data_IF_265970631593
#
_entry.id   IF_265970631593
#
_cell.length_a   1.000
_cell.length_b   1.000
_cell.length_c   1.000
_cell.angle_alpha   90.00
_cell.angle_beta   90.00
_cell.angle_gamma   90.00
#
_symmetry.space_group_name_H-M   'P 1'
#
loop_
_entity.id
_entity.type
_entity.pdbx_description
1 polymer ?
#
# COMPACT_ATOMS: atom_id res chain seq x y z
N UNK A 1 46.01 13.83 -2.51
CA UNK A 1 45.11 14.40 -2.41
C UNK A 1 43.88 13.75 -3.62
N UNK A 2 43.79 12.85 -4.02
CA UNK A 2 42.71 12.28 -4.93
C UNK A 2 41.42 13.03 -5.45
N UNK A 3 40.92 14.27 -6.18
CA UNK A 3 39.62 14.66 -6.04
C UNK A 3 38.83 13.72 -6.43
N UNK A 4 38.01 12.70 -6.13
CA UNK A 4 37.32 11.96 -6.88
C UNK A 4 36.02 13.09 -7.35
N UNK A 5 35.99 13.08 -8.93
CA UNK A 5 34.99 13.77 -9.35
C UNK A 5 33.64 13.13 -9.25
N UNK A 6 32.78 14.37 -8.94
CA UNK A 6 31.20 14.28 -8.80
C UNK A 6 30.54 13.26 -10.09
N UNK A 7 29.60 12.38 -10.14
CA UNK A 7 29.26 11.67 -11.48
C UNK A 7 28.43 12.92 -12.34
N UNK A 8 29.04 12.96 -13.14
CA UNK A 8 28.22 14.36 -14.29
C UNK A 8 26.45 13.19 -14.20
N UNK A 9 25.53 14.59 -14.04
CA UNK A 9 24.38 14.36 -13.74
C UNK A 9 23.65 14.16 -14.99
N UNK A 10 23.11 12.91 -15.20
CA UNK A 10 22.61 12.45 -16.58
C UNK A 10 21.67 13.29 -17.09
N UNK A 11 21.42 13.89 -18.58
CA UNK A 11 20.70 14.83 -19.19
C UNK A 11 19.17 14.73 -18.70
N UNK A 12 18.39 15.27 -18.11
CA UNK A 12 17.04 15.34 -17.62
C UNK A 12 16.13 14.99 -18.81
N UNK A 13 16.10 14.04 -19.23
CA UNK A 13 14.99 13.71 -19.97
C UNK A 13 13.64 15.00 -19.79
N UNK A 14 13.54 15.75 -20.98
CA UNK A 14 11.98 16.98 -21.18
C UNK A 14 11.02 15.70 -20.52
N UNK A 15 10.72 16.56 -19.21
CA UNK A 15 9.66 15.88 -19.01
C UNK A 15 8.45 16.21 -19.83
N UNK A 16 6.95 15.18 -19.43
CA UNK A 16 5.62 15.43 -20.35
C UNK A 16 4.81 16.05 -19.88
N UNK A 17 4.11 16.88 -20.65
CA UNK A 17 3.09 18.32 -19.81
C UNK A 17 2.14 16.97 -19.74
N UNK A 18 1.33 16.32 -20.19
CA UNK A 18 0.30 15.41 -20.47
C UNK A 18 0.30 13.91 -19.54
N UNK A 19 -0.52 13.58 -19.31
CA UNK A 19 -0.51 12.04 -18.89
C UNK A 19 -2.15 11.35 -19.41
N UNK A 20 -2.05 10.20 -19.92
CA UNK A 20 -3.50 9.64 -19.10
C UNK A 20 -2.74 8.62 -18.64
N UNK A 21 -4.20 8.16 -17.64
CA UNK A 21 -4.23 7.23 -16.24
C UNK A 21 -5.19 6.25 -16.92
N UNK A 22 -5.30 5.29 -17.86
CA UNK A 22 -5.95 4.01 -18.12
C UNK A 22 -5.97 3.07 -17.15
N UNK A 23 -7.59 3.13 -16.77
CA UNK A 23 -7.70 2.12 -15.35
C UNK A 23 -8.75 0.88 -15.72
N UNK A 24 -8.02 -0.10 -15.92
CA UNK A 24 -8.45 -1.39 -16.00
C UNK A 24 -8.84 -1.87 -14.81
N UNK A 25 -10.42 -2.20 -14.49
CA UNK A 25 -11.11 -2.12 -12.68
C UNK A 25 -11.43 -3.81 -13.82
N UNK A 26 -11.48 -4.27 -15.28
CA UNK A 26 -12.37 -5.34 -15.43
C UNK A 26 -11.13 -6.24 -15.48
N UNK A 27 -10.35 -6.71 -14.59
CA UNK A 27 -9.82 -7.65 -13.60
C UNK A 27 -10.62 -8.72 -12.83
N UNK A 28 -10.06 -9.74 -12.22
CA UNK A 28 -11.17 -10.56 -11.21
C UNK A 28 -11.00 -9.79 -9.94
N UNK A 29 -12.08 -8.53 -9.92
CA UNK A 29 -11.58 -7.35 -8.55
C UNK A 29 -13.26 -7.41 -8.04
N UNK A 30 -13.22 -6.35 -7.45
CA UNK A 30 -14.73 -5.73 -6.61
C UNK A 30 -14.64 -4.37 -6.57
N UNK A 31 -13.54 -3.97 -7.48
CA UNK A 31 -13.61 -1.92 -7.36
C UNK A 31 -13.10 -1.52 -5.99
N UNK A 32 -12.88 -2.21 -5.07
CA UNK A 32 -12.58 -1.73 -3.95
C UNK A 32 -11.29 -1.12 -3.82
N UNK A 33 -10.43 -1.29 -4.22
CA UNK A 33 -9.26 -0.60 -4.43
C UNK A 33 -9.52 0.79 -5.18
N UNK A 34 -10.60 1.22 -6.84
CA UNK A 34 -11.08 2.30 -6.67
C UNK A 34 -11.64 3.18 -5.79
N UNK A 35 -13.02 2.36 -5.12
CA UNK A 35 -13.44 3.20 -3.88
C UNK A 35 -12.56 3.81 -3.21
N UNK A 36 -11.85 2.83 -2.55
CA UNK A 36 -10.99 3.33 -1.81
C UNK A 36 -10.07 4.54 -2.02
N UNK A 37 -9.27 4.56 -3.25
CA UNK A 37 -8.62 5.62 -3.73
C UNK A 37 -9.46 7.10 -3.77
N UNK A 38 -10.80 6.51 -4.03
CA UNK A 38 -11.86 8.42 -3.67
C UNK A 38 -12.28 8.85 -2.29
N UNK A 39 -11.14 8.03 -1.52
CA UNK A 39 -11.24 8.75 0.08
C UNK A 39 -10.03 8.98 0.55
N UNK A 40 -9.03 9.31 -0.62
CA UNK A 40 -7.29 9.65 -0.45
C UNK A 40 -7.49 11.39 -0.44
N UNK A 41 -6.92 11.66 0.29
CA UNK A 41 -6.91 13.50 0.60
C UNK A 41 -5.25 13.67 0.45
N UNK A 42 -4.29 12.93 0.28
CA UNK A 42 -3.02 13.55 0.15
C UNK A 42 -1.76 13.13 -0.55
N UNK A 43 -2.51 13.27 -2.24
CA UNK A 43 -2.61 14.09 -2.49
C UNK A 43 -4.35 13.31 -2.66
N UNK A 44 -5.41 14.18 -2.99
CA UNK A 44 -7.00 13.44 -2.91
C UNK A 44 -6.85 13.19 -4.93
N UNK A 45 -7.91 12.54 -5.37
CA UNK A 45 -8.10 12.46 -6.91
C UNK A 45 -8.02 14.04 -7.28
N UNK A 46 -8.91 14.79 -7.06
CA UNK A 46 -9.46 16.10 -7.37
C UNK A 46 -8.36 16.87 -7.41
N UNK A 47 -7.39 16.91 -6.61
CA UNK A 47 -5.78 17.62 -6.39
C UNK A 47 -5.26 17.38 -7.44
N UNK A 48 -5.10 16.16 -7.89
CA UNK A 48 -4.50 15.52 -9.00
C UNK A 48 -5.10 16.33 -10.39
N UNK A 49 -6.21 15.85 -10.49
CA UNK A 49 -6.81 16.09 -11.60
C UNK A 49 -7.27 17.40 -11.87
N UNK A 50 -7.30 18.64 -10.95
CA UNK A 50 -7.46 19.84 -10.75
C UNK A 50 -6.35 20.59 -10.77
N UNK A 51 -4.74 19.76 -10.80
CA UNK A 51 -3.42 20.29 -11.11
C UNK A 51 -3.15 21.39 -9.78
N UNK A 52 -4.30 20.85 -8.54
CA UNK A 52 -3.38 21.58 -7.18
C UNK A 52 -1.82 21.54 -7.02
N UNK A 53 -1.34 20.53 -7.33
CA UNK A 53 -0.08 20.63 -7.54
C UNK A 53 0.80 20.92 -8.62
N UNK A 54 1.52 22.37 -8.31
CA UNK A 54 2.20 22.38 -9.43
C UNK A 54 3.54 21.35 -9.75
N UNK A 55 3.90 21.57 -11.22
CA UNK A 55 4.62 20.99 -11.44
C UNK A 55 4.75 19.29 -11.97
N UNK A 56 3.51 18.68 -11.68
CA UNK A 56 3.12 17.48 -12.23
C UNK A 56 2.46 17.64 -13.79
N UNK A 57 2.37 16.62 -14.63
CA UNK A 57 1.89 16.91 -15.96
C UNK A 57 0.42 16.93 -15.60
N UNK A 58 -0.69 17.09 -16.57
CA UNK A 58 -2.28 17.19 -16.55
C UNK A 58 -2.53 15.66 -16.73
N UNK A 59 -3.25 15.51 -15.45
CA UNK A 59 -3.58 14.31 -15.85
C UNK A 59 -5.17 14.02 -16.53
N UNK A 60 -5.32 12.67 -17.51
CA UNK A 60 -6.28 12.30 -17.48
C UNK A 60 -6.61 11.47 -17.38
N UNK A 61 -7.46 10.78 -15.75
CA UNK A 61 -8.12 9.67 -15.58
C UNK A 61 -9.47 9.23 -16.33
N UNK A 62 -9.10 8.04 -16.52
CA UNK A 62 -10.13 7.22 -17.49
C UNK A 62 -10.38 5.30 -16.48
N UNK A 63 -11.23 6.24 -15.10
CA UNK A 63 -11.70 5.08 -14.47
C UNK A 63 -13.31 5.01 -14.85
N UNK A 64 -13.94 3.72 -14.93
CA UNK A 64 -15.03 3.04 -15.51
C UNK A 64 -15.87 3.33 -14.23
N UNK A 65 -15.53 4.57 -12.69
CA UNK A 65 -16.22 4.19 -11.85
C UNK A 65 -16.71 5.78 -11.80
N UNK A 66 -15.83 6.22 -11.91
CA UNK A 66 -15.45 7.65 -12.19
C UNK A 66 -15.97 8.75 -13.65
N UNK A 67 -15.68 7.77 -14.81
CA UNK A 67 -16.23 8.18 -15.86
C UNK A 67 -17.00 8.96 -16.10
N UNK A 68 -17.53 10.09 -16.81
CA UNK A 68 -18.71 10.42 -17.31
C UNK A 68 -19.00 9.99 -18.77
N UNK A 69 -18.15 9.75 -19.64
CA UNK A 69 -18.49 8.98 -20.47
C UNK A 69 -19.13 7.66 -20.09
N UNK A 70 -19.37 6.90 -21.01
CA UNK A 70 -20.06 5.68 -20.71
C UNK A 70 -20.05 5.12 -22.16
N UNK A 71 -20.19 3.12 -22.01
CA UNK A 71 -20.41 2.02 -23.36
C UNK A 71 -18.84 2.64 -24.46
N UNK A 72 -19.35 2.53 -25.88
CA UNK A 72 -18.17 2.87 -26.58
C UNK A 72 -17.31 3.82 -26.33
N UNK A 73 -18.05 4.77 -25.99
CA UNK A 73 -17.34 6.14 -25.87
C UNK A 73 -16.49 6.70 -24.69
N UNK A 74 -16.66 5.78 -23.72
CA UNK A 74 -15.58 5.29 -22.90
C UNK A 74 -14.88 4.34 -23.23
N UNK A 75 -15.05 3.47 -23.62
CA UNK A 75 -13.67 2.51 -24.46
C UNK A 75 -13.11 2.95 -25.34
N UNK A 76 -13.44 4.16 -26.22
CA UNK A 76 -12.68 5.03 -26.79
C UNK A 76 -11.02 4.79 -26.35
N UNK A 77 -11.41 4.96 -24.97
CA UNK A 77 -9.83 5.66 -24.41
C UNK A 77 -9.19 4.47 -24.50
N UNK A 78 -9.15 3.45 -24.24
CA UNK A 78 -8.78 1.54 -24.22
C UNK A 78 -8.39 2.14 -25.78
N UNK A 79 -8.84 2.03 -26.61
CA UNK A 79 -8.37 1.78 -28.03
C UNK A 79 -8.07 3.06 -28.79
N UNK A 80 -7.88 4.19 -28.16
CA UNK A 80 -6.91 4.79 -28.70
C UNK A 80 -5.27 5.15 -27.71
N UNK A 81 -5.21 4.70 -26.47
CA UNK A 81 -3.84 4.11 -25.41
C UNK A 81 -3.29 3.28 -26.81
N UNK A 82 -4.12 1.94 -26.83
CA UNK A 82 -3.59 0.87 -27.85
C UNK A 82 -2.89 1.39 -29.68
N UNK A 83 -3.67 2.59 -29.74
CA UNK A 83 -3.01 2.82 -31.12
C UNK A 83 -1.69 4.00 -30.76
N UNK A 84 -1.65 4.17 -29.77
CA UNK A 84 -0.78 5.18 -29.40
C UNK A 84 -0.92 6.92 -29.18
N UNK A 85 -2.16 6.93 -29.39
CA UNK A 85 -2.53 8.53 -29.62
C UNK A 85 -2.39 8.85 -27.97
N UNK A 86 -2.24 8.09 -26.65
CA UNK A 86 -2.01 8.19 -25.54
C UNK A 86 -0.54 8.77 -25.01
N UNK A 87 0.13 8.29 -25.59
CA UNK A 87 1.52 8.16 -25.52
C UNK A 87 2.41 9.70 -24.79
N UNK A 88 2.56 9.74 -23.67
CA UNK A 88 2.80 8.58 -22.57
C UNK A 88 1.42 8.17 -21.64
N UNK A 89 1.25 6.80 -21.43
CA UNK A 89 -0.17 6.94 -20.65
C UNK A 89 0.43 5.92 -19.32
N UNK A 90 -0.13 5.62 -18.31
CA UNK A 90 0.20 4.66 -17.10
C UNK A 90 -0.87 4.12 -17.40
N UNK A 91 -0.80 2.67 -17.52
CA UNK A 91 -1.92 1.76 -17.15
C UNK A 91 -2.34 0.77 -15.30
N UNK A 92 -3.04 1.37 -15.07
CA UNK A 92 -3.24 1.05 -14.06
C UNK A 92 -4.43 -0.57 -14.02
N UNK A 93 -4.10 -1.89 -13.47
CA UNK A 93 -4.83 -2.94 -13.29
C UNK A 93 -5.34 -3.41 -12.44
N UNK A 94 -6.68 -3.25 -12.04
CA UNK A 94 -7.57 -3.50 -10.49
C UNK A 94 -7.79 -5.24 -10.65
N UNK A 95 -7.87 -5.77 -9.69
CA UNK A 95 -8.45 -7.43 -9.80
C UNK A 95 -7.38 -8.14 -10.48
N UNK A 96 -7.63 -9.09 -9.99
CA UNK A 96 -6.69 -10.57 -10.85
C UNK A 96 -6.80 -11.02 -11.93
N UNK A 97 -5.34 -11.61 -12.29
CA UNK A 97 -5.52 -11.89 -14.40
C UNK A 97 -5.89 -13.21 -14.20
N UNK A 98 -7.11 -13.90 -15.00
CA UNK A 98 -7.87 -14.89 -15.04
C UNK A 98 -6.75 -16.02 -15.86
N UNK A 99 -6.61 -16.94 -15.66
CA UNK A 99 -6.10 -18.40 -16.44
C UNK A 99 -6.87 -18.62 -17.63
N UNK A 100 -7.26 -17.60 -18.71
CA UNK A 100 -7.89 -17.72 -19.72
C UNK A 100 -7.57 -18.94 -20.83
N UNK A 101 -6.34 -19.62 -20.72
CA UNK A 101 -5.96 -20.95 -21.03
C UNK A 101 -6.75 -21.98 -20.56
N UNK A 102 -7.18 -22.14 -19.42
CA UNK A 102 -8.00 -23.19 -18.78
C UNK A 102 -9.42 -23.35 -19.20
N UNK A 103 -10.02 -22.51 -19.90
CA UNK A 103 -11.63 -22.52 -20.00
C UNK A 103 -11.61 -23.35 -20.87
N UNK A 104 -12.97 -24.08 -21.11
CA UNK A 104 -13.76 -25.02 -22.11
C UNK A 104 -14.21 -23.50 -23.26
N UNK A 105 -14.88 -22.63 -23.02
CA UNK A 105 -15.67 -21.68 -23.86
C UNK A 105 -15.49 -20.51 -22.68
N UNK A 106 -16.10 -19.38 -23.81
CA UNK A 106 -16.35 -17.94 -23.04
C UNK A 106 -15.35 -17.30 -22.68
N UNK A 107 -15.58 -16.93 -21.49
CA UNK A 107 -14.23 -16.01 -20.85
C UNK A 107 -14.04 -15.68 -19.22
N UNK A 108 -13.38 -15.65 -18.53
CA UNK A 108 -13.71 -15.53 -16.98
C UNK A 108 -13.96 -13.69 -16.96
N UNK A 109 -12.89 -13.13 -17.61
CA UNK A 109 -13.46 -11.37 -17.43
C UNK A 109 -12.66 -10.83 -18.49
N UNK A 110 -13.65 -9.61 -19.34
CA UNK A 110 -13.41 -9.02 -20.64
C UNK A 110 -13.97 -7.36 -20.34
N UNK A 111 -13.69 -6.45 -21.23
CA UNK A 111 -14.37 -4.66 -21.20
C UNK A 111 -14.30 -4.75 -22.58
N UNK A 112 -15.26 -4.54 -22.99
CA UNK A 112 -15.57 -3.90 -24.37
C UNK A 112 -15.55 -4.84 -25.37
N UNK A 113 -15.50 -4.41 -26.76
CA UNK A 113 -15.48 -5.83 -27.82
C UNK A 113 -14.43 -5.45 -28.89
N UNK A 114 -13.81 -6.24 -29.27
CA UNK A 114 -12.69 -6.23 -30.80
C UNK A 114 -14.31 -5.76 -32.03
N UNK A 115 -13.66 -4.53 -32.72
CA UNK A 115 -14.83 -4.22 -33.81
C UNK A 115 -15.08 -5.28 -35.03
N UNK A 116 -13.64 -5.96 -35.34
CA UNK A 116 -13.25 -6.53 -36.32
C UNK A 116 -14.34 -8.12 -36.32
N UNK A 117 -14.71 -8.76 -34.70
CA UNK A 117 -14.51 -9.92 -34.57
C UNK A 117 -15.94 -9.75 -33.92
N UNK A 118 -16.27 -9.08 -33.23
CA UNK A 118 -17.53 -8.51 -32.31
C UNK A 118 -17.56 -8.97 -31.01
N UNK A 119 -16.01 -10.15 -30.76
CA UNK A 119 -16.09 -10.70 -29.45
C UNK A 119 -15.74 -9.86 -28.26
N UNK A 120 -16.33 -9.93 -26.90
CA UNK A 120 -15.36 -9.26 -25.39
C UNK A 120 -14.24 -9.54 -25.64
N UNK A 121 -13.53 -8.14 -25.32
CA UNK A 121 -12.03 -8.16 -25.64
C UNK A 121 -11.43 -8.82 -23.73
N UNK A 122 -10.61 -9.71 -23.72
CA UNK A 122 -10.44 -10.07 -22.34
C UNK A 122 -9.62 -9.35 -21.67
N UNK A 123 -9.55 -9.64 -20.58
CA UNK A 123 -8.47 -8.71 -19.58
C UNK A 123 -7.27 -9.02 -20.24
N UNK A 124 -6.40 -10.23 -20.26
CA UNK A 124 -5.63 -10.76 -20.62
C UNK A 124 -4.85 -10.08 -22.11
N UNK A 125 -5.73 -10.15 -22.93
CA UNK A 125 -6.02 -9.39 -24.50
C UNK A 125 -6.08 -7.97 -23.83
N UNK A 126 -6.22 -7.11 -23.10
CA UNK A 126 -5.89 -5.66 -23.04
C UNK A 126 -4.95 -5.18 -22.26
N UNK A 127 -4.48 -6.54 -21.35
CA UNK A 127 -3.30 -6.25 -20.58
C UNK A 127 -2.07 -6.54 -21.97
N UNK A 128 -2.18 -7.47 -22.56
CA UNK A 128 -1.27 -7.57 -24.07
C UNK A 128 -1.08 -6.87 -24.92
N UNK A 129 -2.16 -5.56 -25.40
CA UNK A 129 -2.22 -4.80 -26.22
C UNK A 129 -1.40 -3.19 -25.75
N UNK A 130 -1.63 -3.39 -24.27
CA UNK A 130 -1.25 -2.00 -23.78
C UNK A 130 0.02 -2.04 -22.62
N UNK A 131 0.05 -3.21 -22.18
CA UNK A 131 1.61 -3.04 -20.97
C UNK A 131 2.79 -2.92 -21.96
N UNK A 132 2.76 -3.42 -23.03
CA UNK A 132 4.33 -2.76 -23.46
C UNK A 132 4.58 -1.27 -23.95
N UNK A 133 3.43 -0.90 -24.44
CA UNK A 133 3.16 0.63 -25.07
C UNK A 133 2.97 1.85 -23.19
N UNK A 134 2.27 1.33 -22.27
CA UNK A 134 2.13 2.15 -21.31
C UNK A 134 3.99 2.36 -20.64
N UNK A 135 3.97 3.66 -20.77
CA UNK A 135 5.12 4.25 -19.88
C UNK A 135 5.54 4.17 -18.24
N UNK A 136 4.06 3.64 -17.70
CA UNK A 136 4.13 2.81 -16.36
C UNK A 136 3.00 1.69 -16.10
N UNK A 137 3.67 0.87 -15.65
CA UNK A 137 2.03 -0.33 -14.99
C UNK A 137 2.34 -0.34 -13.73
N UNK A 138 0.74 0.14 -13.03
CA UNK A 138 0.52 0.01 -11.34
C UNK A 138 -0.16 -1.40 -11.80
N UNK A 139 -0.46 -1.93 -10.92
CA UNK A 139 -0.70 -3.10 -10.10
C UNK A 139 -1.35 -2.41 -8.66
N UNK A 140 -2.88 -1.93 -8.79
CA UNK A 140 -3.42 -1.72 -7.92
C UNK A 140 -4.09 -3.08 -7.10
N UNK A 141 -3.89 -2.92 -5.54
CA UNK A 141 -4.63 -3.78 -5.10
C UNK A 141 -3.63 -5.16 -5.02
N UNK A 142 -4.01 -6.08 -4.13
CA UNK A 142 -3.50 -7.34 -3.58
C UNK A 142 -3.81 -8.24 -4.88
N UNK A 143 -5.25 -8.05 -5.27
CA UNK A 143 -5.72 -9.14 -6.68
C UNK A 143 -4.69 -8.92 -7.84
N UNK A 144 -4.29 -7.62 -8.27
CA UNK A 144 -3.92 -7.12 -9.39
C UNK A 144 -2.19 -7.56 -9.21
N UNK A 145 -1.42 -7.30 -8.04
CA UNK A 145 -0.09 -7.63 -7.30
C UNK A 145 0.11 -8.61 -7.65
N UNK A 146 -0.23 -9.96 -7.21
CA UNK A 146 -0.39 -11.20 -6.44
C UNK A 146 -1.43 -12.41 -6.46
N UNK A 147 -2.31 -11.83 -7.49
CA UNK A 147 -3.73 -12.60 -7.29
C UNK A 147 -4.53 -12.65 -5.78
N UNK A 148 -4.07 -12.42 -5.04
CA UNK A 148 -4.66 -12.51 -4.13
C UNK A 148 -6.32 -13.30 -3.72
N UNK A 149 -6.99 -12.61 -3.00
CA UNK A 149 -8.33 -13.76 -2.54
C UNK A 149 -8.49 -14.67 -3.64
N UNK A 150 -9.05 -13.75 -4.88
CA UNK A 150 -9.42 -14.22 -5.51
C UNK A 150 -8.38 -15.83 -6.39
N UNK A 151 -7.22 -15.74 -6.25
CA UNK A 151 -6.45 -16.75 -6.47
C UNK A 151 -6.20 -17.85 -5.43
N UNK A 152 -6.56 -17.51 -4.50
CA UNK A 152 -6.62 -18.62 -3.31
C UNK A 152 -6.86 -20.04 -3.81
N UNK A 153 -6.20 -21.38 -2.79
CA UNK A 153 -6.61 -22.24 -3.25
C UNK A 153 -7.99 -22.86 -3.44
N UNK A 154 -8.02 -23.72 -4.12
CA UNK A 154 -9.08 -24.15 -4.88
C UNK A 154 -10.06 -23.17 -5.62
N UNK A 155 -9.55 -22.14 -6.88
CA UNK A 155 -10.10 -21.10 -7.13
C UNK A 155 -10.59 -21.85 -8.52
N UNK A 156 -11.25 -21.78 -9.47
CA UNK A 156 -11.63 -22.27 -10.25
C UNK A 156 -10.92 -21.53 -11.84
N UNK A 157 -10.50 -20.34 -11.70
CA UNK A 157 -10.26 -19.28 -12.51
C UNK A 157 -8.07 -19.97 -12.85
N UNK A 158 -7.47 -20.30 -11.92
CA UNK A 158 -6.16 -19.99 -12.22
C UNK A 158 -5.51 -18.79 -11.80
N UNK A 159 -6.11 -17.30 -11.30
CA UNK A 159 -6.02 -16.01 -11.72
C UNK A 159 -4.45 -16.21 -10.93
N UNK A 160 -3.36 -14.95 -11.46
CA UNK A 160 -2.61 -14.31 -11.06
C UNK A 160 -2.21 -13.09 -11.03
N UNK A 161 -1.31 -12.61 -9.92
CA UNK A 161 -1.03 -11.36 -10.37
C UNK A 161 -0.12 -10.52 -11.53
N UNK A 162 -0.32 -9.40 -11.94
CA UNK A 162 0.59 -9.07 -12.98
C UNK A 162 2.20 -9.41 -13.50
N UNK A 163 2.87 -9.73 -12.15
CA UNK A 163 4.47 -10.05 -12.47
C UNK A 163 4.45 -11.57 -12.85
N UNK A 164 3.22 -12.40 -12.20
CA UNK A 164 3.40 -14.05 -13.11
C UNK A 164 3.01 -13.79 -13.93
N UNK A 165 1.51 -12.30 -14.81
CA UNK A 165 1.65 -13.01 -16.27
C UNK A 165 2.67 -12.13 -16.75
N UNK A 166 3.14 -11.17 -16.69
CA UNK A 166 3.94 -10.30 -17.74
C UNK A 166 5.86 -10.66 -17.25
N UNK A 167 5.63 -11.79 -16.16
CA UNK A 167 7.37 -11.47 -15.73
C UNK A 167 7.81 -10.71 -15.22
N UNK A 168 9.00 -11.32 -13.84
CA UNK A 168 9.52 -10.30 -13.50
C UNK A 168 10.38 -9.24 -13.91
N UNK A 169 11.14 -10.22 -14.67
CA UNK A 169 11.67 -8.94 -15.67
C UNK A 169 10.74 -7.90 -16.49
N UNK A 170 9.75 -7.99 -16.74
CA UNK A 170 8.70 -7.22 -17.72
C UNK A 170 9.67 -5.73 -17.47
N UNK A 171 9.59 -4.71 -18.38
CA UNK A 171 9.55 -2.99 -18.35
C UNK A 171 8.43 -2.46 -19.31
N UNK A 172 8.59 -1.64 -18.56
CA UNK A 172 7.17 -0.71 -19.82
C UNK A 172 8.05 0.19 -20.51
N UNK A 173 7.23 0.95 -21.40
CA UNK A 173 7.79 1.63 -22.51
C UNK A 173 8.80 2.88 -21.71
N UNK A 174 8.51 3.07 -20.81
CA UNK A 174 9.49 4.15 -19.71
C UNK A 174 10.67 3.84 -18.80
N UNK A 175 10.75 2.62 -19.49
CA UNK A 175 11.83 1.06 -18.95
C UNK A 175 11.44 1.21 -17.15
N UNK A 176 10.19 1.05 -16.82
CA UNK A 176 9.76 0.52 -15.53
C UNK A 176 9.87 -0.88 -15.27
N UNK A 177 9.81 -1.11 -13.98
CA UNK A 177 9.30 -2.56 -13.56
C UNK A 177 7.94 -2.09 -13.62
N UNK A 178 6.75 -3.50 -13.17
CA UNK A 178 5.72 -3.07 -12.55
C UNK A 178 5.51 -2.55 -11.57
N UNK A 179 4.86 -1.99 -10.89
CA UNK A 179 4.72 -0.57 -9.75
C UNK A 179 3.33 -2.06 -8.91
N UNK A 180 3.69 -2.48 -7.60
CA UNK A 180 2.58 -3.21 -7.26
C UNK A 180 2.38 -2.59 -5.55
N UNK A 181 1.07 -1.85 -5.57
CA UNK A 181 1.10 -0.96 -4.69
C UNK A 181 -0.50 -2.16 -3.89
N UNK A 182 -0.02 -2.92 -3.46
CA UNK A 182 -1.04 -4.20 -2.82
C UNK A 182 -1.98 -3.78 -0.94
N UNK A 183 -2.88 -4.46 -0.81
CA UNK A 183 -3.81 -3.96 -0.08
C UNK A 183 -4.92 -4.71 -0.45
N UNK A 184 -5.59 -5.11 0.33
CA UNK A 184 -7.48 -5.48 0.27
C UNK A 184 -8.54 -4.80 0.80
N UNK A 185 -8.74 -3.67 0.45
CA UNK A 185 -8.03 -2.77 -0.11
C UNK A 185 -7.00 -2.20 -0.07
N UNK A 186 -6.71 -1.76 -1.19
CA UNK A 186 -5.40 -0.33 -0.99
C UNK A 186 -5.82 0.63 -0.25
N UNK A 187 -4.67 0.98 0.49
CA UNK A 187 -4.96 2.12 1.52
C UNK A 187 -5.04 3.69 0.51
N UNK A 188 -6.08 4.75 0.77
CA UNK A 188 -6.07 5.31 -0.04
C UNK A 188 -4.72 6.45 -0.65
N UNK A 189 -4.36 6.93 0.30
CA UNK A 189 -3.16 7.55 0.36
C UNK A 189 -2.01 6.96 -0.23
N UNK A 190 -2.08 5.42 -0.23
CA UNK A 190 -0.73 4.96 -0.49
C UNK A 190 -0.62 4.73 -1.88
N UNK A 191 -1.95 4.64 -2.51
CA UNK A 191 -2.17 4.52 -3.57
C UNK A 191 -1.38 6.08 -4.61
N UNK A 192 -2.09 7.14 -3.95
CA UNK A 192 -2.44 8.82 -4.79
C UNK A 192 -0.91 8.74 -4.20
N UNK A 193 -0.29 8.65 -3.29
CA UNK A 193 1.14 9.00 -3.19
C UNK A 193 1.91 8.08 -4.22
N UNK A 194 2.04 7.10 -4.15
CA UNK A 194 2.62 6.22 -5.76
C UNK A 194 2.15 6.68 -7.36
N UNK A 195 1.03 7.23 -7.00
CA UNK A 195 0.27 7.98 -8.97
C UNK A 195 1.33 9.66 -8.70
N UNK A 196 0.93 10.14 -7.24
CA UNK A 196 1.90 11.26 -7.74
C UNK A 196 3.21 11.23 -8.16
N UNK A 197 4.05 10.26 -7.20
CA UNK A 197 5.58 9.84 -7.63
C UNK A 197 5.63 9.23 -9.07
N UNK A 198 4.64 8.75 -9.61
CA UNK A 198 4.63 8.43 -11.24
C UNK A 198 4.76 9.81 -11.76
N UNK A 199 4.33 10.88 -11.31
CA UNK A 199 4.02 11.81 -12.25
C UNK A 199 4.67 12.83 -11.75
N UNK A 200 5.53 13.12 -10.49
CA UNK A 200 6.84 13.33 -10.78
C UNK A 200 8.15 12.87 -11.37
N UNK A 201 8.11 12.08 -11.64
CA UNK A 201 8.97 10.98 -12.51
C UNK A 201 9.05 11.09 -13.91
N UNK A 202 7.44 11.42 -14.23
CA UNK A 202 7.11 11.54 -15.85
C UNK A 202 7.84 12.91 -16.03
N UNK A 203 7.02 13.69 -15.07
CA UNK A 203 8.25 15.19 -15.62
C UNK A 203 9.49 15.66 -15.78
N UNK A 204 9.99 14.59 -15.01
CA UNK A 204 11.76 14.97 -15.08
C UNK A 204 12.00 14.80 -13.87
N UNK A 205 11.05 15.02 -12.87
CA UNK A 205 11.21 15.61 -11.45
C UNK A 205 11.62 15.45 -10.28
N UNK A 206 11.53 13.42 -10.15
CA UNK A 206 11.95 12.27 -9.63
C UNK A 206 12.76 11.43 -10.37
N UNK A 207 13.43 10.42 -9.08
CA UNK A 207 14.47 9.59 -9.90
C UNK A 207 12.97 8.50 -10.46
N UNK A 208 13.87 7.18 -10.47
CA UNK A 208 13.39 6.19 -10.55
C UNK A 208 12.67 5.47 -9.32
N UNK A 209 11.78 5.29 -9.21
CA UNK A 209 10.61 4.72 -8.17
C UNK A 209 11.16 3.50 -7.64
N UNK A 210 12.40 4.18 -6.30
CA UNK A 210 12.44 2.94 -5.61
C UNK A 210 11.55 1.76 -4.85
N UNK A 211 11.84 0.46 -5.69
CA UNK A 211 10.66 -0.49 -5.34
C UNK A 211 11.96 -1.46 -4.40
N UNK A 212 10.83 -2.38 -3.84
CA UNK A 212 11.11 -3.39 -2.99
C UNK A 212 11.43 -5.10 -4.50
N UNK A 213 12.09 -5.72 -3.50
CA UNK A 213 12.08 -7.17 -4.17
C UNK A 213 10.74 -7.99 -4.53
N UNK A 214 9.56 -7.27 -4.22
CA UNK A 214 8.28 -7.65 -4.31
C UNK A 214 7.72 -6.40 -5.38
N UNK A 215 8.30 -5.59 -5.71
CA UNK A 215 8.06 -4.44 -6.62
C UNK A 215 7.03 -3.39 -5.90
N UNK A 216 7.17 -3.26 -4.43
CA UNK A 216 6.73 -2.37 -3.85
C UNK A 216 6.92 -1.18 -3.46
N UNK A 217 6.73 0.16 -3.97
CA UNK A 217 6.94 1.35 -3.08
C UNK A 217 7.69 1.41 -1.42
N UNK A 218 9.82 1.70 -1.61
CA UNK A 218 10.00 1.22 -0.37
C UNK A 218 9.43 1.64 1.20
N UNK A 219 9.22 3.38 0.86
CA UNK A 219 8.78 4.48 2.00
C UNK A 219 7.22 3.66 1.96
N UNK A 220 6.44 2.70 1.87
CA UNK A 220 5.08 2.77 1.95
C UNK A 220 5.45 1.34 3.23
N UNK A 221 6.18 0.05 2.14
CA UNK A 221 5.89 -1.08 2.32
C UNK A 221 7.30 -1.66 3.09
N UNK A 222 8.24 -1.08 2.93
CA UNK A 222 9.17 -1.10 4.05
C UNK A 222 9.77 -1.38 5.53
N UNK A 223 8.67 -1.10 5.84
CA UNK A 223 7.88 -1.36 7.09
C UNK A 223 7.10 -2.50 7.58
N UNK A 224 7.29 -3.14 8.74
CA UNK A 224 6.11 -3.93 8.99
C UNK A 224 4.94 -3.36 9.80
N UNK A 225 3.93 -3.87 10.30
CA UNK A 225 2.86 -3.49 10.74
C UNK A 225 2.82 -3.66 12.15
N UNK A 226 4.16 -4.25 12.87
CA UNK A 226 3.94 -4.18 14.34
C UNK A 226 5.06 -3.04 14.40
N UNK A 227 5.94 -3.04 13.50
CA UNK A 227 7.38 -1.35 13.58
C UNK A 227 6.27 -0.15 14.01
N UNK A 228 4.99 -0.06 13.32
CA UNK A 228 4.12 0.90 13.00
C UNK A 228 2.80 0.75 14.30
N UNK A 229 2.97 -0.37 15.06
CA UNK A 229 1.48 -0.59 16.08
C UNK A 229 1.93 0.24 17.19
N UNK A 230 0.61 1.34 18.03
CA UNK A 230 0.62 1.88 19.24
C UNK A 230 0.16 0.82 19.92
N UNK A 231 -0.10 -0.64 19.63
CA UNK A 231 -0.40 -1.94 21.12
C UNK A 231 1.29 -2.36 21.12
N UNK A 232 2.39 -1.99 20.42
CA UNK A 232 3.92 -2.56 20.22
C UNK A 232 4.14 -3.07 21.84
N UNK A 233 4.34 -1.18 22.92
CA UNK A 233 4.45 -1.68 24.38
C UNK A 233 4.09 -2.86 25.13
N UNK A 234 2.78 -2.98 24.36
CA UNK A 234 2.31 -4.82 24.91
C UNK A 234 3.07 -5.79 24.71
N UNK A 235 3.21 -5.51 23.82
CA UNK A 235 3.93 -7.05 23.21
C UNK A 235 5.34 -7.01 23.73
N UNK A 236 6.57 -5.32 24.06
CA UNK A 236 7.46 -5.89 24.66
C UNK A 236 7.57 -6.46 26.02
N UNK A 237 5.96 -5.82 26.89
CA UNK A 237 6.27 -6.41 27.87
C UNK A 237 5.39 -7.75 28.11
N UNK A 238 5.38 -8.78 27.49
CA UNK A 238 4.50 -10.12 27.45
C UNK A 238 3.27 -9.77 27.79
N UNK A 239 2.44 -8.77 27.71
CA UNK A 239 0.82 -8.55 27.81
C UNK A 239 -0.19 -8.46 26.73
N UNK A 240 -0.29 -9.96 26.58
CA UNK A 240 -1.28 -10.32 25.55
C UNK A 240 -2.95 -10.38 25.80
N UNK A 241 -3.25 -9.66 24.19
CA UNK A 241 -5.08 -10.14 24.59
C UNK A 241 -5.29 -11.68 24.48
N UNK A 242 -6.66 -11.85 25.18
CA UNK A 242 -7.57 -13.23 24.95
C UNK A 242 -8.63 -13.16 24.61
N UNK A 243 -8.91 -12.22 24.34
CA UNK A 243 -10.28 -11.68 23.67
C UNK A 243 -10.28 -10.28 22.86
N UNK A 244 -11.19 -10.39 21.53
CA UNK A 244 -10.97 -9.23 20.75
C UNK A 244 -11.22 -8.14 21.17
N UNK A 245 -12.09 -8.01 22.13
CA UNK A 245 -12.24 -6.47 23.19
C UNK A 245 -10.75 -5.89 23.85
N UNK A 246 -10.50 -6.36 24.07
CA UNK A 246 -8.88 -5.87 24.87
C UNK A 246 -8.37 -5.03 24.37
N UNK A 247 -7.85 -3.75 24.92
CA UNK A 247 -6.78 -3.08 24.49
C UNK A 247 -5.21 -3.38 23.92
N UNK A 248 -4.96 -5.19 24.46
CA UNK A 248 -3.03 -5.17 24.63
C UNK A 248 -3.09 -5.76 22.87
N UNK A 249 -1.68 -6.49 22.88
CA UNK A 249 -1.74 -6.95 21.88
C UNK A 249 -2.71 -8.47 21.31
N UNK A 250 -2.80 -8.54 20.66
CA UNK A 250 -3.60 -9.46 19.42
C UNK A 250 -2.59 -10.59 18.98
N UNK A 251 -1.69 -10.27 18.97
CA UNK A 251 -0.84 -11.70 18.75
C UNK A 251 -1.20 -13.29 18.54
N UNK A 252 -1.71 -13.58 19.94
CA UNK A 252 -1.83 -14.49 20.56
C UNK A 252 -3.50 -15.01 20.06
N UNK A 253 -4.19 -14.30 19.59
CA UNK A 253 -5.69 -14.34 18.65
C UNK A 253 -5.93 -14.14 17.06
N UNK A 254 -3.98 -13.95 16.26
CA UNK A 254 -4.37 -13.84 15.15
C UNK A 254 -3.60 -12.78 14.41
N UNK A 255 -2.99 -11.89 14.85
CA UNK A 255 -2.24 -10.97 14.73
C UNK A 255 -1.36 -11.32 14.00
N UNK A 256 -0.87 -11.00 12.46
CA UNK A 256 0.23 -11.52 11.64
C UNK A 256 1.00 -10.22 11.86
N UNK A 257 1.32 -9.22 12.42
CA UNK A 257 1.59 -7.98 12.58
C UNK A 257 2.63 -8.03 12.58
N UNK A 258 3.41 -8.67 13.49
CA UNK A 258 5.06 -8.83 12.95
C UNK A 258 6.05 -9.38 11.93
N UNK A 259 5.42 -9.87 10.85
CA UNK A 259 5.97 -9.77 9.63
C UNK A 259 5.03 -9.41 8.46
N UNK A 260 4.16 -8.49 8.46
CA UNK A 260 3.31 -8.15 7.59
C UNK A 260 4.06 -6.41 6.74
N UNK A 261 4.39 -6.75 5.84
CA UNK A 261 4.74 -5.18 5.25
C UNK A 261 3.34 -4.48 5.25
N UNK A 262 3.26 -3.57 5.73
CA UNK A 262 1.89 -2.32 5.45
C UNK A 262 2.24 -1.38 6.80
N UNK A 263 2.12 -0.04 6.13
CA UNK A 263 1.85 0.86 7.28
C UNK A 263 0.82 1.44 8.13
N UNK A 264 -0.27 0.53 7.56
CA UNK A 264 -1.31 1.54 8.31
C UNK A 264 -1.57 1.60 9.26
N UNK A 265 -0.64 1.13 10.41
CA UNK A 265 -0.78 0.81 11.71
C UNK A 265 -0.07 2.20 12.34
N UNK A 266 1.22 2.95 11.72
CA UNK A 266 1.71 3.98 11.59
C UNK A 266 1.00 4.99 11.23
N UNK A 267 0.45 5.19 9.73
CA UNK A 267 -0.34 5.90 9.26
C UNK A 267 -2.14 6.14 9.57
N UNK A 268 -2.86 5.07 9.96
CA UNK A 268 -3.70 5.25 10.11
C UNK A 268 -4.67 4.99 8.32
N UNK A 269 -5.68 4.91 8.59
CA UNK A 269 -6.55 4.62 7.82
C UNK A 269 -6.96 5.53 6.40
N UNK A 270 -7.75 6.35 7.34
CA UNK A 270 -8.07 7.47 6.51
C UNK A 270 -8.12 8.86 7.56
N UNK A 271 -7.15 9.80 7.24
CA UNK A 271 -6.66 11.70 8.26
C UNK A 271 -6.54 10.45 9.47
N UNK A 272 -5.68 9.54 9.35
CA UNK A 272 -5.28 8.82 11.00
C UNK A 272 -6.64 7.64 11.89
N UNK A 273 -7.24 7.94 10.97
CA UNK A 273 -8.25 7.45 11.93
C UNK A 273 -8.59 5.98 11.27
N UNK A 274 -9.21 4.96 12.30
CA UNK A 274 -9.12 3.41 11.61
C UNK A 274 -7.79 3.17 11.90
N UNK A 275 -7.49 1.17 11.10
CA UNK A 275 -6.72 0.97 10.98
C UNK A 275 -6.86 -0.83 11.00
N UNK A 276 -5.92 -1.40 11.78
CA UNK A 276 -5.83 -3.12 12.03
C UNK A 276 -6.33 -3.07 13.26
N UNK A 277 -4.61 -3.42 13.24
CA UNK A 277 -4.53 -3.93 14.98
C UNK A 277 -4.32 -2.63 16.44
N UNK A 278 -3.88 -1.44 15.70
CA UNK A 278 -3.90 -0.38 16.58
C UNK A 278 -5.35 -0.26 17.03
N UNK A 279 -6.57 -0.49 16.38
CA UNK A 279 -7.71 -0.66 16.79
C UNK A 279 -9.02 -1.42 16.89
N UNK A 280 -8.10 -2.79 17.29
CA UNK A 280 -8.34 -3.99 18.13
C UNK A 280 -8.55 -5.06 16.83
N UNK A 281 -8.86 -4.77 14.99
CA UNK A 281 -8.75 -5.84 14.20
C UNK A 281 -6.99 -6.38 14.22
N UNK A 282 -7.40 -7.84 13.36
CA UNK A 282 -6.23 -8.97 13.90
C UNK A 282 -5.69 -8.49 12.40
N UNK A 283 -4.24 -8.26 12.37
CA UNK A 283 -3.87 -8.10 10.83
C UNK A 283 -3.92 -9.72 9.94
N UNK A 284 -4.49 -9.20 9.35
CA UNK A 284 -4.68 -10.64 8.41
C UNK A 284 -3.63 -10.45 7.45
N UNK A 285 -2.37 -9.62 6.84
CA UNK A 285 -1.34 -10.09 5.70
C UNK A 285 -2.16 -9.32 4.64
N UNK A 286 -2.81 -8.72 4.55
CA UNK A 286 -3.93 -8.51 3.12
C UNK A 286 -3.03 -7.92 1.94
N UNK A 287 -1.81 -7.13 2.35
CA UNK A 287 -0.70 -6.46 1.33
C UNK A 287 0.20 -7.69 0.81
N UNK A 288 0.26 -8.88 1.59
CA UNK A 288 1.44 -9.78 1.19
C UNK A 288 0.76 -10.88 -0.33
N UNK A 289 2.32 -11.08 -0.66
CA UNK A 289 2.16 -12.13 -1.50
C UNK A 289 1.72 -13.43 -1.25
N UNK A 290 1.45 -13.75 -0.11
CA UNK A 290 1.03 -15.40 0.29
C UNK A 290 -0.58 -15.07 0.82
N UNK A 291 -1.09 -13.96 0.63
CA UNK A 291 -2.37 -13.36 0.92
C UNK A 291 -3.20 -14.54 -0.04
N UNK A 292 -4.31 -15.21 1.00
CA UNK A 292 -4.99 -15.40 2.04
C UNK A 292 -4.36 -16.74 2.83
N UNK A 293 -3.97 -17.76 1.63
CA UNK A 293 -3.63 -18.89 2.15
C UNK A 293 -2.65 -19.27 3.24
N UNK A 294 -1.41 -18.51 2.98
CA UNK A 294 -0.30 -18.74 4.31
C UNK A 294 -0.94 -17.90 5.79
N UNK A 295 -1.94 -17.61 5.72
CA UNK A 295 -2.44 -16.92 7.11
C UNK A 295 -3.65 -16.98 7.74
N UNK A 296 -4.30 -18.00 7.19
CA UNK A 296 -5.48 -18.84 7.53
C UNK A 296 -5.03 -20.27 8.04
N UNK A 297 -5.71 -20.45 8.90
CA UNK A 297 -7.37 -19.55 9.65
C UNK A 297 -6.59 -18.39 10.62
N UNK A 298 -7.40 -17.40 9.52
CA UNK A 298 -6.93 -15.91 10.34
C UNK A 298 -7.02 -15.53 12.41
N UNK A 299 -7.55 -16.31 12.56
CA UNK A 299 -7.97 -16.33 13.90
C UNK A 299 -7.25 -16.83 15.27
N UNK A 300 -6.21 -17.80 14.29
CA UNK A 300 -5.29 -18.82 15.13
C UNK A 300 -4.32 -18.01 15.62
N UNK A 301 -3.62 -18.16 16.67
CA UNK A 301 -1.91 -17.55 16.99
C UNK A 301 -0.98 -17.66 15.91
N UNK A 302 -0.01 -17.24 15.04
CA UNK A 302 0.75 -16.97 13.90
C UNK A 302 1.64 -18.35 14.63
N UNK A 303 2.15 -19.39 14.24
CA UNK A 303 3.56 -20.24 14.86
C UNK A 303 4.24 -20.04 14.74
N UNK A 304 4.74 -19.08 14.48
CA UNK A 304 6.12 -18.16 14.59
C UNK A 304 5.78 -16.81 15.57
N UNK A 305 5.09 -16.97 15.99
CA UNK A 305 4.68 -15.95 16.98
C UNK A 305 4.43 -16.57 18.72
N UNK A 306 4.50 -17.70 18.65
CA UNK A 306 4.56 -18.71 20.02
C UNK A 306 5.77 -17.89 20.56
N UNK A 307 6.84 -18.76 19.84
CA UNK A 307 8.05 -18.20 20.52
C UNK A 307 8.54 -16.92 21.07
N UNK A 308 8.35 -16.37 20.20
CA UNK A 308 8.65 -14.54 20.67
C UNK A 308 7.73 -14.48 21.63
N UNK A 309 6.53 -15.10 21.74
CA UNK A 309 5.19 -14.28 22.85
C UNK A 309 5.63 -15.19 24.16
N UNK A 310 6.48 -15.83 24.32
CA UNK A 310 6.86 -17.08 25.26
C UNK A 310 7.83 -16.68 25.60
N UNK A 311 8.66 -15.83 25.30
CA UNK A 311 10.33 -15.17 25.33
C UNK A 311 9.61 -13.74 25.96
N UNK A 312 8.74 -12.93 25.57
CA UNK A 312 8.61 -12.00 25.73
C UNK A 312 7.44 -11.51 27.16
N UNK A 313 6.56 -12.84 27.77
CA UNK A 313 6.55 -13.15 29.13
C UNK A 313 7.42 -12.98 29.93
N UNK A 314 8.33 -13.86 29.53
CA UNK A 314 9.14 -14.28 30.83
C UNK A 314 10.10 -13.35 31.27
N UNK A 315 10.17 -12.66 30.85
CA UNK A 315 11.03 -10.98 31.50
C UNK A 315 9.72 -10.02 31.57
N UNK A 316 8.53 -9.56 30.44
CA UNK A 316 7.71 -8.92 30.74
C UNK A 316 7.21 -8.26 32.14
N UNK A 317 7.32 -9.44 33.07
CA UNK A 317 6.85 -9.04 34.40
C UNK A 317 7.55 -7.82 35.15
N UNK A 318 8.92 -8.62 35.25
CA UNK A 318 10.29 -8.05 35.97
C UNK A 318 10.11 -6.52 35.58
N UNK A 319 9.52 -6.17 34.06
CA UNK A 319 10.24 -4.83 33.37
C UNK A 319 9.18 -4.06 33.72
N UNK A 320 7.78 -4.34 33.72
CA UNK A 320 6.81 -3.44 34.13
C UNK A 320 6.90 -3.37 36.07
N UNK A 321 7.62 -4.56 36.50
CA UNK A 321 7.65 -4.25 38.21
C UNK A 321 8.79 -3.24 37.96
N UNK A 322 9.46 -3.11 37.63
CA UNK A 322 10.67 -1.93 37.61
C UNK A 322 10.28 -0.29 37.10
N UNK A 323 9.13 -0.81 36.01
CA UNK A 323 9.02 0.37 35.23
C UNK A 323 7.78 1.55 36.31
N UNK A 324 7.22 0.55 37.03
CA UNK A 324 6.11 1.08 38.51
C UNK A 324 6.64 1.63 39.62
N UNK A 325 8.00 1.11 39.69
CA UNK A 325 8.14 1.69 41.00
C UNK A 325 8.95 3.16 40.12
N UNK A 326 9.78 3.02 39.04
CA UNK A 326 10.12 4.26 38.42
C UNK A 326 8.72 5.26 38.26
N UNK A 327 7.72 4.71 38.03
CA UNK A 327 6.61 5.65 37.38
C UNK A 327 6.15 6.41 39.05
N UNK A 328 5.86 5.97 40.08
CA UNK A 328 5.85 5.97 41.15
C UNK A 328 6.60 6.91 41.85
N UNK A 329 8.12 7.03 41.31
CA UNK A 329 8.80 8.67 41.83
C UNK A 329 8.77 9.37 40.83
N UNK A 330 8.25 9.34 39.63
CA UNK A 330 7.95 10.55 38.52
C UNK A 330 7.00 11.20 39.36
N UNK A 331 5.93 10.23 40.00
CA UNK A 331 4.62 10.92 40.14
C UNK A 331 4.00 11.61 41.52
N UNK A 332 6.06 11.39 42.13
CA UNK A 332 5.76 12.52 43.60
C UNK A 332 6.19 13.60 43.05
N UNK A 333 5.95 14.64 43.75
CA UNK A 333 6.22 16.15 43.46
C UNK A 333 7.66 16.32 44.09
N UNK A 334 8.62 16.76 43.77
CA UNK A 334 9.87 17.60 44.71
C UNK A 334 8.88 18.25 45.67
N UNK A 335 9.95 17.63 46.83
CA UNK A 335 9.95 18.46 48.59
C UNK A 335 9.67 19.83 48.75
N UNK A 336 10.27 20.95 47.79
CA UNK A 336 10.43 22.03 47.94
C UNK A 336 8.94 22.74 47.71
N UNK A 337 8.17 22.11 47.03
CA UNK A 337 6.85 22.73 46.42
C UNK A 337 5.53 22.34 47.32
N UNK A 338 5.65 23.43 48.58
CA UNK A 338 4.78 23.44 49.73
C UNK A 338 4.30 25.11 49.94
N UNK A 339 3.22 25.18 50.65
CA UNK A 339 2.83 26.27 51.36
C UNK A 339 3.32 27.17 52.58
N UNK A 340 4.16 25.98 53.23
CA UNK A 340 4.98 26.30 54.37
C UNK A 340 5.48 27.74 54.66
N UNK A 341 5.94 28.19 55.29
CA UNK A 341 6.19 29.70 55.58
C UNK A 341 7.63 30.03 55.08
N UNK A 342 8.64 29.16 54.95
CA UNK A 342 9.85 29.07 54.78
C UNK A 342 10.30 28.46 53.38
N UNK A 343 11.13 29.30 52.30
CA UNK A 343 11.43 29.46 51.10
C UNK A 343 12.73 27.75 51.34
N UNK A 344 12.18 26.76 50.65
CA UNK A 344 12.96 25.57 50.92
C UNK A 344 13.75 25.37 48.94
N UNK A 345 13.44 25.84 47.85
CA UNK A 345 13.67 25.49 46.78
C UNK A 345 15.04 25.56 46.19
N UNK A 346 16.36 25.53 47.40
CA UNK A 346 17.27 26.32 47.27
C UNK A 346 17.93 27.31 46.59
N UNK A 347 16.55 28.64 46.33
CA UNK A 347 16.98 29.70 46.04
C UNK A 347 17.89 30.30 47.07
N UNK A 348 19.43 31.19 47.12
CA UNK A 348 19.57 31.67 48.06
C UNK A 348 19.87 33.09 47.02
N UNK A 349 19.41 34.37 47.70
CA UNK A 349 19.42 35.74 47.58
C UNK A 349 21.03 36.37 47.65
N UNK A 350 21.32 36.97 46.46
CA UNK A 350 23.28 37.46 46.78
C UNK A 350 23.07 38.38 47.44
N UNK A 351 21.92 38.96 47.28
CA UNK A 351 21.78 40.70 48.57
C UNK A 351 20.31 40.83 47.87
N UNK A 352 19.89 41.53 49.09
CA UNK A 352 18.53 41.98 49.51
C UNK A 352 18.49 43.48 49.10
#
# INVERSE_FOLDING_TARGET
MATASLPQSSPRSSGVSEVHIVWLTAGLGCDGDTVSVTAAEQPSIEDILLGAIPGIPKVHLHNPVLAMEVGDAFMKHFYEAEKGSYDPFVLVVEGSIPNERIKSEGYWAAQGTDYNTGQPITTCEWIDRLALKAWGVIACGTCAAYGGIHAMAGNPTGCMGLVDYLGKNFRSAGGLPIVNVPGCPVQPDNMMETVLYLLYQAAGLSPIIPLDDQLRPTWLFGKTVHEGCDRAGYYEQGDFAHEYGSPKCLVKIGCWGPVVNCNVTKRGWMRGIGGCPNVGGICIACTMPGFPDKFMPFMDQPPGATLSSAVAVSYGRAMRALRSITNNTANKEPKWRHRGPKLTTGYQPAAY
#
